data_IF_379065030645
#
_entry.id   IF_379065030645
#
_cell.length_a   1.000
_cell.length_b   1.000
_cell.length_c   1.000
_cell.angle_alpha   90.00
_cell.angle_beta   90.00
_cell.angle_gamma   90.00
#
_symmetry.space_group_name_H-M   'P 1'
#
loop_
_entity.id
_entity.type
_entity.pdbx_description
1 polymer ?
#
# COMPACT_ATOMS: atom_id res chain seq x y z
N UNK A 1 53.72 32.36 20.62
CA UNK A 1 52.21 32.08 21.04
C UNK A 1 51.56 33.13 20.15
N UNK A 2 50.86 32.63 19.40
CA UNK A 2 49.49 32.20 19.30
C UNK A 2 48.98 31.11 17.98
N UNK A 3 48.72 30.47 18.27
CA UNK A 3 48.29 29.35 16.99
C UNK A 3 46.64 29.26 17.40
N UNK A 4 46.03 30.31 16.06
CA UNK A 4 44.31 30.46 16.39
C UNK A 4 44.03 29.57 15.31
N UNK A 5 43.56 28.38 15.55
CA UNK A 5 42.46 27.90 15.37
C UNK A 5 41.79 27.72 13.45
N UNK A 6 41.89 26.43 13.15
CA UNK A 6 40.83 26.87 11.73
C UNK A 6 39.85 25.43 12.55
N UNK A 7 38.99 26.31 12.76
CA UNK A 7 37.58 25.33 12.98
C UNK A 7 36.58 24.56 12.05
N UNK A 8 37.78 23.30 11.46
CA UNK A 8 36.73 22.44 10.52
C UNK A 8 35.58 22.12 10.88
N UNK A 9 34.47 22.42 10.19
CA UNK A 9 33.03 21.93 10.61
C UNK A 9 32.73 20.80 9.71
N UNK A 10 33.08 19.72 10.37
CA UNK A 10 32.23 18.35 9.76
C UNK A 10 31.06 18.65 9.81
N UNK A 11 30.72 18.86 8.25
CA UNK A 11 29.11 18.73 7.49
C UNK A 11 28.91 17.48 7.75
N UNK A 12 27.72 17.12 8.57
CA UNK A 12 26.87 15.73 8.31
C UNK A 12 26.97 15.35 7.10
N UNK A 13 27.26 14.35 7.00
CA UNK A 13 27.30 13.57 5.38
C UNK A 13 25.50 12.99 5.43
N UNK A 14 24.85 13.69 4.36
CA UNK A 14 23.36 13.46 4.16
C UNK A 14 23.45 11.55 3.87
N UNK A 15 23.41 10.88 4.89
CA UNK A 15 23.07 9.74 5.10
C UNK A 15 21.54 9.07 4.34
N UNK A 16 21.74 8.82 3.06
CA UNK A 16 20.42 8.92 1.98
C UNK A 16 20.64 7.18 2.61
N UNK A 17 18.98 7.21 3.44
CA UNK A 17 18.34 5.80 3.70
C UNK A 17 18.46 4.90 2.81
N UNK A 18 18.79 4.12 2.48
CA UNK A 18 18.66 3.31 1.60
C UNK A 18 17.22 2.50 1.96
N UNK A 19 16.14 2.96 0.71
CA UNK A 19 15.06 2.78 0.47
C UNK A 19 14.82 1.24 -0.04
N UNK A 20 14.76 0.31 1.37
CA UNK A 20 14.67 -0.87 0.95
C UNK A 20 13.54 -1.78 0.11
N UNK A 21 13.62 -2.37 -0.78
CA UNK A 21 12.60 -3.20 -1.99
C UNK A 21 11.90 -3.52 -1.03
N UNK A 22 11.76 -4.36 -0.09
CA UNK A 22 10.26 -5.04 0.54
C UNK A 22 9.48 -3.98 1.19
N UNK A 23 10.13 -2.83 1.63
CA UNK A 23 8.94 -1.65 2.43
C UNK A 23 7.15 -1.53 1.36
N UNK A 24 6.69 -2.24 2.13
CA UNK A 24 5.33 -2.23 1.94
C UNK A 24 4.56 -0.34 2.25
N UNK A 25 3.53 0.01 1.35
CA UNK A 25 2.98 0.91 1.76
C UNK A 25 1.72 0.61 3.15
N UNK A 26 1.68 1.04 4.03
CA UNK A 26 0.72 0.69 4.95
C UNK A 26 -0.91 1.54 4.52
N UNK A 27 -2.01 1.00 4.27
CA UNK A 27 -3.41 1.28 3.85
C UNK A 27 -3.74 1.22 5.22
N UNK A 28 -4.52 2.39 5.97
CA UNK A 28 -5.25 2.29 7.56
C UNK A 28 -6.61 2.25 7.63
N UNK A 29 -7.17 0.79 6.73
CA UNK A 29 -8.89 1.27 7.00
C UNK A 29 -9.56 1.37 8.12
N UNK A 30 -10.58 2.36 8.35
CA UNK A 30 -11.61 1.91 9.56
C UNK A 30 -12.42 0.99 9.30
N UNK A 31 -12.47 -0.33 10.11
CA UNK A 31 -13.48 -1.19 9.93
C UNK A 31 -14.71 -1.17 10.76
N UNK A 32 -15.93 -1.71 11.05
CA UNK A 32 -17.16 -2.24 12.05
C UNK A 32 -16.36 -3.22 12.95
N UNK A 33 -16.68 -3.09 14.19
CA UNK A 33 -16.21 -4.41 15.05
C UNK A 33 -16.50 -5.79 14.07
N UNK A 34 -18.01 -5.50 13.48
CA UNK A 34 -18.38 -7.23 13.07
C UNK A 34 -17.37 -7.30 11.73
N UNK A 35 -17.02 -6.42 10.97
CA UNK A 35 -15.88 -6.35 9.84
C UNK A 35 -14.83 -7.48 10.47
N UNK A 36 -14.30 -6.51 11.19
CA UNK A 36 -13.26 -6.89 12.22
C UNK A 36 -12.82 -8.37 12.55
N UNK A 37 -14.26 -8.76 13.03
CA UNK A 37 -14.46 -10.58 13.56
C UNK A 37 -14.85 -10.98 12.39
N UNK A 38 -15.72 -10.77 11.13
CA UNK A 38 -15.39 -11.77 9.99
C UNK A 38 -14.11 -11.96 9.39
N UNK A 39 -13.39 -10.78 9.53
CA UNK A 39 -12.26 -10.89 9.20
C UNK A 39 -10.90 -11.95 9.93
N UNK A 40 -11.44 -11.70 11.19
CA UNK A 40 -10.35 -12.29 12.05
C UNK A 40 -10.80 -14.08 11.97
N UNK A 41 -12.22 -14.27 12.45
CA UNK A 41 -12.57 -15.85 12.00
C UNK A 41 -11.86 -16.37 10.35
N UNK A 42 -11.94 -15.82 9.47
CA UNK A 42 -11.59 -16.40 7.93
C UNK A 42 -10.15 -16.46 7.94
N UNK A 43 -9.03 -15.45 8.88
CA UNK A 43 -7.69 -15.10 8.70
C UNK A 43 -7.63 -16.59 9.99
N UNK A 44 -8.06 -16.90 11.48
CA UNK A 44 -7.86 -18.28 11.55
C UNK A 44 -8.32 -18.96 10.80
N UNK A 45 -8.83 -19.41 10.44
CA UNK A 45 -9.43 -20.94 9.36
C UNK A 45 -8.51 -20.77 7.84
N UNK A 46 -7.77 -19.66 8.01
CA UNK A 46 -6.49 -19.71 6.54
C UNK A 46 -5.49 -19.92 7.01
N UNK A 47 -5.05 -19.96 8.46
CA UNK A 47 -4.10 -20.29 9.31
C UNK A 47 -2.65 -18.78 9.00
N UNK A 48 -3.57 -17.91 8.99
CA UNK A 48 -2.89 -16.43 8.66
C UNK A 48 -2.59 -15.42 9.46
N UNK A 49 -2.58 -14.36 9.71
CA UNK A 49 -2.64 -12.87 10.17
C UNK A 49 -3.73 -12.13 9.02
N UNK A 50 -4.32 -11.85 10.60
CA UNK A 50 -5.58 -10.24 9.96
C UNK A 50 -4.97 -9.45 8.65
N UNK A 51 -4.22 -9.28 9.27
CA UNK A 51 -3.36 -8.11 8.40
C UNK A 51 -2.58 -8.82 6.71
N UNK A 52 -1.96 -10.15 6.88
CA UNK A 52 -1.86 -10.35 5.54
C UNK A 52 -3.20 -10.61 4.36
N UNK A 53 -3.77 -11.43 5.46
CA UNK A 53 -5.48 -11.23 4.69
C UNK A 53 -6.25 -10.43 3.94
N UNK A 54 -5.97 -9.75 5.00
CA UNK A 54 -6.12 -8.33 4.37
C UNK A 54 -5.58 -7.96 3.30
N UNK A 55 -4.13 -7.82 3.36
CA UNK A 55 -3.16 -7.96 2.19
C UNK A 55 -3.92 -8.29 0.62
N UNK A 56 -4.10 -9.82 0.92
CA UNK A 56 -5.13 -10.78 0.32
C UNK A 56 -6.04 -10.37 -0.20
N UNK A 57 -6.40 -9.84 0.38
CA UNK A 57 -8.34 -9.38 -0.34
C UNK A 57 -7.98 -8.14 -1.04
N UNK A 58 -7.22 -7.06 -0.40
CA UNK A 58 -7.27 -6.11 -1.71
C UNK A 58 -6.76 -6.25 -2.47
N UNK A 59 -5.46 -7.18 -2.39
CA UNK A 59 -5.09 -7.63 -4.02
C UNK A 59 -5.82 -8.04 -4.80
N UNK A 60 -6.58 -9.48 -4.47
CA UNK A 60 -7.60 -9.94 -5.11
C UNK A 60 -8.66 -8.71 -5.89
N UNK A 61 -9.25 -7.96 -5.09
CA UNK A 61 -9.76 -6.58 -5.27
C UNK A 61 -9.31 -5.81 -6.41
N UNK A 62 -8.09 -5.16 -6.52
CA UNK A 62 -7.42 -4.71 -7.54
C UNK A 62 -7.00 -5.37 -8.32
N UNK A 63 -7.29 -7.29 -8.26
CA UNK A 63 -6.57 -7.77 -9.47
C UNK A 63 -7.70 -8.50 -10.25
N UNK A 64 -9.28 -7.99 -10.29
CA UNK A 64 -10.46 -8.59 -10.77
C UNK A 64 -11.00 -6.98 -11.27
N UNK A 65 -10.92 -6.93 -12.66
CA UNK A 65 -11.84 -5.98 -13.47
C UNK A 65 -12.79 -5.72 -13.04
N UNK A 66 -14.11 -7.18 -12.80
CA UNK A 66 -15.37 -6.98 -12.19
C UNK A 66 -15.46 -5.90 -10.60
N UNK A 67 -14.66 -5.78 -9.94
CA UNK A 67 -14.76 -5.89 -8.85
C UNK A 67 -14.70 -3.90 -8.56
N UNK A 68 -13.13 -3.70 -10.10
CA UNK A 68 -12.79 -2.36 -10.11
C UNK A 68 -14.02 -1.68 -11.08
N UNK A 69 -14.33 -2.21 -11.86
CA UNK A 69 -15.73 -1.79 -12.33
C UNK A 69 -16.54 -1.08 -10.93
N UNK A 70 -17.19 -2.58 -10.58
CA UNK A 70 -18.00 -2.21 -9.47
C UNK A 70 -17.71 -1.24 -8.49
N UNK A 71 -16.63 -0.91 -7.98
CA UNK A 71 -16.04 -0.10 -7.27
C UNK A 71 -16.30 1.85 -8.06
N UNK A 72 -16.03 1.91 -9.41
CA UNK A 72 -15.79 2.95 -9.95
C UNK A 72 -17.47 3.00 -9.97
N UNK A 73 -18.31 2.32 -10.87
CA UNK A 73 -19.92 2.50 -10.91
C UNK A 73 -20.62 2.87 -9.67
N UNK A 74 -19.92 2.43 -8.23
CA UNK A 74 -20.74 2.74 -6.77
C UNK A 74 -20.35 4.34 -6.54
N UNK A 75 -18.98 4.69 -6.75
CA UNK A 75 -18.39 5.70 -6.10
C UNK A 75 -17.64 6.95 -6.70
N UNK A 76 -17.36 6.75 -8.00
CA UNK A 76 -16.87 7.35 -9.00
C UNK A 76 -17.94 8.84 -8.86
N UNK A 77 -17.07 9.84 -8.80
CA UNK A 77 -17.57 11.16 -8.76
C UNK A 77 -17.66 11.86 -9.62
N UNK A 78 -16.57 11.39 -10.76
CA UNK A 78 -15.96 12.25 -11.41
C UNK A 78 -15.17 11.08 -12.86
N UNK A 79 -15.95 10.88 -13.61
CA UNK A 79 -15.66 10.16 -15.05
C UNK A 79 -14.00 10.73 -15.48
N UNK A 80 -13.65 11.92 -15.54
CA UNK A 80 -12.30 11.84 -16.09
C UNK A 80 -11.12 11.13 -15.64
N UNK A 81 -11.58 10.76 -14.05
CA UNK A 81 -10.45 10.10 -13.38
C UNK A 81 -11.08 8.21 -13.03
N UNK A 82 -11.85 7.61 -14.40
CA UNK A 82 -12.39 6.49 -14.28
C UNK A 82 -11.16 6.07 -14.92
N UNK A 83 -10.88 4.95 -14.16
CA UNK A 83 -9.68 3.53 -14.64
C UNK A 83 -9.81 2.75 -15.60
N UNK A 84 -9.62 2.68 -16.55
CA UNK A 84 -9.84 1.66 -17.98
C UNK A 84 -8.60 0.05 -17.10
N UNK A 85 -9.41 -0.35 -17.19
CA UNK A 85 -8.60 -1.93 -16.58
C UNK A 85 -8.68 -2.75 -17.70
N UNK A 86 -7.17 -3.22 -18.02
CA UNK A 86 -6.68 -4.51 -18.91
C UNK A 86 -5.77 -5.35 -18.73
N UNK A 87 -6.92 -6.88 -18.99
CA UNK A 87 -6.38 -7.90 -18.48
C UNK A 87 -5.20 -8.66 -19.27
N UNK A 88 -3.80 -8.36 -18.44
CA UNK A 88 -2.69 -9.12 -19.37
C UNK A 88 -2.68 -10.74 -18.61
N UNK A 89 -1.08 -11.11 -19.22
CA UNK A 89 -1.15 -12.62 -19.02
C UNK A 89 -0.43 -12.32 -17.51
N UNK A 90 0.24 -10.93 -17.03
CA UNK A 90 1.24 -10.65 -15.94
C UNK A 90 0.36 -10.40 -14.89
N UNK A 91 -1.49 -9.77 -15.20
CA UNK A 91 -2.15 -9.58 -14.47
C UNK A 91 -3.04 -8.12 -14.84
N UNK A 92 -3.14 -7.36 -13.74
CA UNK A 92 -4.18 -5.79 -14.49
C UNK A 92 -3.54 -4.70 -14.28
N UNK A 93 -3.51 -4.16 -15.80
CA UNK A 93 -3.10 -2.95 -16.18
C UNK A 93 -4.15 -1.65 -15.77
N UNK A 94 -3.61 -0.92 -15.40
CA UNK A 94 -4.59 0.76 -15.23
C UNK A 94 -3.91 1.42 -16.09
N UNK A 95 -5.17 1.78 -17.07
CA UNK A 95 -4.61 2.99 -17.54
C UNK A 95 -6.21 4.12 -17.19
#
# INVERSE_FOLDING_TARGET
EIIRRIRIIKGRGFSMRKVRSDKKVKVLAGLTQDDHDKLQKLAISCEMTKTKLAEHIISLCLNSEDHVNWYQDTFNKNDKYRVVVHKTPEGIEYF
#
